data_IF_224084843707
#
_entry.id   IF_224084843707
#
_cell.length_a   1.000
_cell.length_b   1.000
_cell.length_c   1.000
_cell.angle_alpha   90.00
_cell.angle_beta   90.00
_cell.angle_gamma   90.00
#
_symmetry.space_group_name_H-M   'P 1'
#
loop_
_entity.id
_entity.type
_entity.pdbx_description
1 polymer ?
#
# COMPACT_ATOMS: atom_id res chain seq x y z
N UNK A 1 7.95 8.38 15.58
CA UNK A 1 8.31 8.55 13.80
C UNK A 1 7.55 7.46 12.99
N UNK A 2 7.95 6.31 13.93
CA UNK A 2 7.40 5.07 12.54
C UNK A 2 6.23 4.96 12.10
N UNK A 3 5.33 5.54 13.01
CA UNK A 3 3.45 5.47 12.75
C UNK A 3 3.76 6.69 11.40
N UNK A 4 4.49 7.31 11.31
CA UNK A 4 4.55 8.02 10.41
C UNK A 4 5.10 8.11 8.91
N UNK A 5 5.88 6.72 8.51
CA UNK A 5 6.75 6.06 8.12
C UNK A 5 6.20 4.77 7.65
N UNK A 6 5.32 3.79 8.79
CA UNK A 6 4.28 3.08 8.06
C UNK A 6 3.00 3.88 7.11
N UNK A 7 2.49 5.37 7.87
CA UNK A 7 1.66 5.76 6.86
C UNK A 7 2.13 6.72 5.39
N UNK A 8 3.00 6.76 5.10
CA UNK A 8 3.68 6.88 3.65
C UNK A 8 4.08 8.47 4.11
N UNK A 9 4.08 9.03 4.98
CA UNK A 9 4.27 10.24 5.25
C UNK A 9 5.31 10.80 5.54
N UNK A 10 6.21 9.90 6.34
CA UNK A 10 8.00 9.99 6.02
C UNK A 10 8.45 8.98 5.30
N UNK A 11 9.75 9.30 4.53
CA UNK A 11 10.32 8.13 4.26
C UNK A 11 11.74 7.30 5.39
N UNK A 12 11.42 6.37 4.85
CA UNK A 12 12.27 5.27 6.04
C UNK A 12 13.72 5.60 6.10
N UNK A 13 14.08 6.22 4.95
CA UNK A 13 15.81 6.95 4.56
C UNK A 13 15.80 8.22 5.32
N UNK A 14 14.86 9.17 5.61
CA UNK A 14 14.61 10.39 6.32
C UNK A 14 14.71 9.74 7.68
N UNK A 15 14.25 9.04 8.09
CA UNK A 15 13.76 8.80 9.80
C UNK A 15 14.53 9.00 10.77
N UNK A 16 16.17 8.24 10.69
CA UNK A 16 17.24 8.66 11.84
C UNK A 16 17.73 10.04 11.53
N UNK A 17 17.85 10.76 10.47
CA UNK A 17 18.09 11.86 10.22
C UNK A 17 16.72 12.88 10.93
N UNK A 18 15.57 12.47 11.14
CA UNK A 18 14.43 13.24 11.27
C UNK A 18 14.48 13.25 13.44
N UNK A 19 14.77 11.97 13.30
CA UNK A 19 14.81 11.53 14.38
C UNK A 19 16.11 12.82 15.66
N UNK A 20 17.34 12.24 15.27
CA UNK A 20 18.29 13.40 15.09
C UNK A 20 18.16 15.01 15.74
N UNK A 21 17.31 15.48 14.37
CA UNK A 21 17.07 16.50 14.55
C UNK A 21 15.80 17.40 15.31
N UNK A 22 14.83 16.08 15.52
CA UNK A 22 13.85 16.10 16.54
C UNK A 22 14.59 15.87 18.02
N UNK A 23 15.47 15.46 17.96
CA UNK A 23 16.30 15.50 19.16
C UNK A 23 17.67 16.36 20.10
N UNK A 24 17.66 17.37 18.79
CA UNK A 24 18.34 18.55 19.08
C UNK A 24 17.24 19.83 19.32
N UNK A 25 16.43 19.76 19.20
CA UNK A 25 15.50 20.78 19.56
C UNK A 25 15.70 20.96 21.02
N UNK A 26 15.67 22.46 21.00
CA UNK A 26 15.50 22.60 22.59
C UNK A 26 13.96 22.93 23.03
N UNK A 27 13.68 22.02 23.87
CA UNK A 27 12.10 21.45 24.39
C UNK A 27 11.66 23.15 25.05
N UNK A 28 12.84 23.33 25.76
CA UNK A 28 12.51 24.29 27.17
C UNK A 28 12.32 25.82 26.27
N UNK A 29 13.02 25.87 25.83
CA UNK A 29 13.35 27.41 24.73
C UNK A 29 12.68 27.85 23.58
N UNK A 30 12.60 26.44 22.75
CA UNK A 30 11.69 26.81 21.24
C UNK A 30 10.85 26.72 21.29
N UNK A 31 10.02 28.31 21.12
CA UNK A 31 8.52 28.44 21.48
C UNK A 31 8.67 28.76 19.88
N UNK A 32 7.22 28.58 18.76
CA UNK A 32 7.33 28.47 18.04
C UNK A 32 5.85 29.04 17.72
N UNK A 33 5.17 30.39 17.54
CA UNK A 33 4.71 31.58 17.91
C UNK A 33 3.49 31.48 16.20
N UNK A 34 2.41 31.20 15.78
CA UNK A 34 1.63 32.03 14.34
C UNK A 34 0.16 32.89 14.83
N UNK A 35 0.43 33.48 13.98
CA UNK A 35 -0.98 34.30 13.92
C UNK A 35 -0.89 35.72 14.42
N UNK A 36 -1.38 36.42 14.51
CA UNK A 36 -1.73 37.79 15.59
C UNK A 36 -2.81 38.06 16.78
N UNK A 37 -2.85 38.99 17.40
CA UNK A 37 -3.58 39.06 18.41
C UNK A 37 -4.01 37.76 19.13
N UNK A 38 -5.65 37.69 19.40
CA UNK A 38 -6.26 36.88 20.16
C UNK A 38 -6.09 34.99 19.60
N UNK A 39 -5.63 35.25 18.13
CA UNK A 39 -5.42 33.79 17.26
C UNK A 39 -4.32 33.25 17.66
N UNK A 40 -3.28 34.00 17.99
CA UNK A 40 -1.73 33.37 18.56
C UNK A 40 -1.74 31.93 19.14
N UNK A 41 -1.47 31.54 18.24
CA UNK A 41 -0.98 29.72 18.69
C UNK A 41 0.60 29.50 18.74
N UNK A 42 0.54 29.11 20.04
CA UNK A 42 2.12 29.14 20.65
C UNK A 42 2.35 27.58 20.84
N UNK A 43 3.38 26.96 20.16
CA UNK A 43 3.40 25.30 20.77
C UNK A 43 5.21 25.30 20.73
N UNK A 44 5.10 24.61 21.47
CA UNK A 44 6.66 24.17 20.98
C UNK A 44 7.42 23.58 20.10
N UNK A 45 8.56 23.54 19.47
CA UNK A 45 9.12 23.21 18.32
C UNK A 45 8.52 22.16 18.14
N UNK A 46 8.98 21.11 18.88
CA UNK A 46 8.80 19.49 18.65
C UNK A 46 7.60 19.26 18.13
N UNK A 47 6.52 19.43 19.27
CA UNK A 47 4.84 19.30 18.84
C UNK A 47 4.61 19.72 17.72
N UNK A 48 4.91 21.05 17.71
CA UNK A 48 4.81 21.93 16.22
C UNK A 48 5.18 21.14 15.01
N UNK A 49 6.42 20.71 14.63
CA UNK A 49 7.19 19.76 13.65
C UNK A 49 6.20 18.43 13.65
N UNK A 50 5.86 17.58 14.48
CA UNK A 50 4.91 16.53 14.60
C UNK A 50 3.47 16.58 14.05
N UNK A 51 3.10 17.78 14.69
CA UNK A 51 1.78 18.03 14.15
C UNK A 51 1.83 18.33 13.24
N UNK A 52 2.57 19.11 12.68
CA UNK A 52 3.15 19.65 10.72
C UNK A 52 3.27 18.10 9.84
N UNK A 53 4.37 17.36 10.80
CA UNK A 53 4.11 16.02 9.53
C UNK A 53 3.12 14.90 9.90
N UNK A 54 2.14 15.26 10.52
CA UNK A 54 1.26 14.58 10.83
C UNK A 54 0.01 15.01 9.95
N UNK A 55 0.18 16.44 9.54
CA UNK A 55 -0.91 17.14 8.76
C UNK A 55 -0.76 16.76 7.04
N UNK A 56 0.74 15.98 6.86
CA UNK A 56 0.95 16.05 5.35
C UNK A 56 0.36 14.96 5.05
N UNK A 57 -0.13 15.56 3.62
CA UNK A 57 -0.59 14.21 2.66
C UNK A 57 0.56 13.32 2.55
N UNK A 58 -0.07 11.93 2.33
CA UNK A 58 0.61 10.45 2.05
C UNK A 58 1.85 11.17 0.15
N UNK A 59 3.40 10.51 0.86
CA UNK A 59 4.27 10.88 0.20
C UNK A 59 4.58 9.87 -1.25
N UNK A 60 4.19 8.82 -0.09
CA UNK A 60 4.83 7.33 -1.12
C UNK A 60 3.51 6.49 0.04
N UNK A 61 3.08 5.51 -1.47
CA UNK A 61 2.50 4.31 -1.10
C UNK A 61 3.54 3.27 -0.90
N UNK A 62 3.26 2.37 -0.05
CA UNK A 62 4.10 1.09 0.06
C UNK A 62 3.16 0.31 -0.21
N UNK A 63 1.89 0.40 -0.25
CA UNK A 63 0.95 -0.81 -0.46
C UNK A 63 0.94 -1.71 -2.27
N UNK A 64 0.92 -2.88 -2.56
CA UNK A 64 0.55 -2.97 -3.68
C UNK A 64 -1.09 -2.88 -4.32
N UNK A 65 -0.30 -1.84 -5.48
CA UNK A 65 -1.51 -1.52 -6.43
C UNK A 65 -1.73 -2.73 -7.21
N UNK A 66 -2.12 -4.10 -7.01
CA UNK A 66 -2.48 -4.91 -8.05
C UNK A 66 -3.81 -4.27 -8.72
N UNK A 67 -4.17 -3.88 -10.21
CA UNK A 67 -5.27 -4.00 -10.21
C UNK A 67 -5.91 -4.94 -9.90
N UNK A 68 -7.38 -3.93 -9.56
CA UNK A 68 -8.37 -4.34 -9.09
C UNK A 68 -9.06 -5.52 -9.38
N UNK A 69 -8.33 -6.89 -9.54
CA UNK A 69 -9.14 -7.94 -10.26
C UNK A 69 -9.82 -8.42 -9.33
N UNK A 70 -11.32 -7.94 -9.26
CA UNK A 70 -12.40 -8.73 -8.61
C UNK A 70 -12.98 -10.14 -9.23
N UNK A 71 -11.82 -11.16 -9.17
CA UNK A 71 -12.16 -12.05 -8.97
C UNK A 71 -11.17 -12.96 -8.29
N UNK A 72 -11.81 -13.75 -7.45
CA UNK A 72 -11.24 -14.79 -6.45
C UNK A 72 -10.15 -15.34 -6.83
N UNK A 73 -8.76 -15.06 -6.80
CA UNK A 73 -8.38 -15.75 -7.01
C UNK A 73 -8.27 -17.75 -6.77
N UNK A 74 -8.23 -18.64 -7.60
CA UNK A 74 -8.78 -19.66 -7.49
C UNK A 74 -7.89 -20.18 -6.06
N UNK A 75 -8.89 -20.84 -5.20
CA UNK A 75 -8.32 -21.26 -3.73
C UNK A 75 -6.94 -21.71 -3.57
N UNK A 76 -6.67 -22.80 -4.47
CA UNK A 76 -5.02 -22.99 -4.60
C UNK A 76 -4.58 -23.10 -5.88
N UNK A 77 -2.86 -23.19 -6.44
CA UNK A 77 -2.46 -23.04 -7.52
C UNK A 77 -2.39 -24.66 -8.07
N UNK A 78 -3.08 -25.19 -6.82
CA UNK A 78 -3.22 -26.89 -7.48
C UNK A 78 -4.55 -27.40 -7.84
N UNK A 79 -5.44 -26.41 -7.36
CA UNK A 79 -6.79 -26.24 -8.03
C UNK A 79 -7.11 -26.03 -9.62
N UNK A 80 -6.39 -24.61 -9.90
CA UNK A 80 -5.80 -24.05 -11.25
C UNK A 80 -5.78 -25.13 -11.93
N UNK A 81 -4.58 -25.55 -11.90
CA UNK A 81 -3.89 -26.70 -12.71
C UNK A 81 -4.84 -27.86 -12.69
N UNK A 82 -5.19 -28.49 -11.91
CA UNK A 82 -6.49 -29.39 -12.43
C UNK A 82 -7.71 -29.66 -13.30
N UNK A 83 -7.87 -28.02 -12.93
CA UNK A 83 -9.23 -27.05 -13.64
C UNK A 83 -8.46 -27.47 -15.18
N UNK A 84 -7.73 -26.76 -15.51
CA UNK A 84 -7.29 -26.25 -16.48
C UNK A 84 -6.54 -27.87 -17.52
N UNK A 85 -6.47 -28.83 -16.66
CA UNK A 85 -5.65 -29.53 -17.53
C UNK A 85 -6.93 -30.47 -17.43
N UNK A 86 -8.12 -30.63 -16.79
CA UNK A 86 -9.22 -31.20 -17.20
C UNK A 86 -10.32 -30.60 -18.55
N UNK A 87 -9.96 -29.08 -18.42
CA UNK A 87 -10.35 -28.54 -19.97
C UNK A 87 -10.35 -28.54 -20.78
N UNK A 88 -8.73 -28.56 -20.96
CA UNK A 88 -8.21 -29.08 -22.03
C UNK A 88 -8.12 -30.33 -22.71
N UNK A 89 -8.44 -31.92 -21.73
CA UNK A 89 -8.40 -33.19 -22.05
C UNK A 89 -9.84 -33.37 -22.70
N UNK A 90 -11.04 -32.23 -22.34
CA UNK A 90 -12.45 -32.48 -22.77
C UNK A 90 -12.39 -31.49 -23.97
N UNK A 91 -11.71 -30.10 -24.80
CA UNK A 91 -11.25 -29.46 -25.81
C UNK A 91 -10.71 -30.36 -26.26
N UNK A 92 -10.07 -31.40 -26.64
CA UNK A 92 -8.87 -32.26 -26.91
C UNK A 92 -10.00 -33.40 -27.70
N UNK A 93 -11.17 -34.31 -26.90
CA UNK A 93 -11.99 -35.13 -27.15
C UNK A 93 -13.21 -33.98 -27.99
N UNK A 94 -13.30 -32.62 -27.75
CA UNK A 94 -13.97 -32.20 -28.95
C UNK A 94 -13.60 -31.54 -29.84
N UNK A 95 -12.02 -32.06 -30.39
CA UNK A 95 -11.46 -32.04 -31.60
C UNK A 95 -10.73 -30.15 -31.73
N UNK A 96 -10.97 -29.83 -30.23
CA UNK A 96 -10.16 -28.14 -30.22
C UNK A 96 -8.81 -28.73 -29.83
N UNK A 97 -7.85 -27.63 -30.14
CA UNK A 97 -6.78 -27.85 -29.51
C UNK A 97 -6.50 -26.64 -28.85
N UNK A 98 -6.29 -26.98 -27.64
CA UNK A 98 -6.20 -26.00 -26.48
C UNK A 98 -4.87 -26.03 -25.91
N UNK A 99 -4.08 -24.86 -26.30
CA UNK A 99 -2.78 -25.11 -24.91
C UNK A 99 -2.73 -24.45 -23.75
N UNK A 100 -2.28 -25.12 -22.54
CA UNK A 100 -2.22 -25.07 -21.26
C UNK A 100 -2.51 -23.10 -20.99
N UNK A 101 -1.67 -22.47 -21.09
CA UNK A 101 -1.74 -21.30 -21.02
C UNK A 101 -3.46 -20.52 -21.56
N UNK A 102 -4.08 -21.04 -22.44
CA UNK A 102 -5.12 -20.83 -22.67
C UNK A 102 -6.64 -21.48 -21.72
N UNK A 103 -6.28 -22.62 -21.33
CA UNK A 103 -6.55 -23.10 -20.61
C UNK A 103 -7.25 -22.52 -19.20
N UNK A 104 -5.92 -22.27 -18.87
CA UNK A 104 -5.82 -21.39 -17.55
C UNK A 104 -6.30 -20.18 -17.69
N UNK A 105 -6.13 -19.27 -18.75
CA UNK A 105 -6.93 -17.98 -18.90
C UNK A 105 -8.73 -18.15 -18.71
N UNK A 106 -8.91 -18.97 -19.20
CA UNK A 106 -10.23 -19.99 -19.66
C UNK A 106 -10.87 -19.79 -17.70
N UNK A 107 -10.37 -20.88 -17.19
CA UNK A 107 -10.74 -20.91 -16.19
C UNK A 107 -10.28 -20.12 -15.15
N UNK A 108 -9.65 -18.99 -15.34
CA UNK A 108 -9.68 -17.74 -14.11
C UNK A 108 -10.70 -16.75 -15.01
N UNK A 109 -10.99 -16.55 -15.91
CA UNK A 109 -12.29 -15.57 -16.36
C UNK A 109 -13.71 -16.29 -16.12
N UNK A 110 -13.58 -17.95 -16.05
CA UNK A 110 -15.05 -18.41 -15.79
C UNK A 110 -15.06 -18.17 -14.07
N UNK A 111 -14.09 -18.38 -13.20
CA UNK A 111 -14.05 -18.35 -11.81
C UNK A 111 -14.47 -16.68 -11.64
N UNK A 112 -14.34 -15.74 -12.57
CA UNK A 112 -14.77 -14.26 -12.37
C UNK A 112 -16.13 -13.52 -12.72
N UNK A 113 -16.79 -15.19 -13.18
CA UNK A 113 -18.59 -14.56 -13.70
C UNK A 113 -19.59 -15.59 -13.05
N UNK A 114 -19.05 -16.27 -11.86
CA UNK A 114 -19.88 -17.11 -11.04
C UNK A 114 -19.95 -15.99 -9.85
#
# INVERSE_FOLDING_TARGET
>A
LDTLVQKGKLLPAHKDQMVAFMASLDTEKGVVSFGEGEQKKTLDQRTYLLKFLTGLPQQVDFNEHSKDDQSEPPASSDELARKALAYQEQARKEGRMVTITEAVNTIRQQGSNA
#
